data_IF_670234571722
#
_entry.id   IF_670234571722
#
_cell.length_a   1.000
_cell.length_b   1.000
_cell.length_c   1.000
_cell.angle_alpha   90.00
_cell.angle_beta   90.00
_cell.angle_gamma   90.00
#
_symmetry.space_group_name_H-M   'P 1'
#
loop_
_entity.id
_entity.type
_entity.pdbx_description
1 polymer ?
#
# COMPACT_ATOMS: atom_id res chain seq x y z
N UNK A 1 -18.74 -2.31 -5.78
CA UNK A 1 -17.08 -2.97 -6.17
C UNK A 1 -17.63 -4.11 -6.21
N UNK A 2 -17.31 -4.90 -6.55
CA UNK A 2 -16.78 -6.78 -6.36
C UNK A 2 -16.12 -7.12 -5.77
N UNK A 3 -15.93 -7.67 -4.07
CA UNK A 3 -15.36 -7.83 -3.36
C UNK A 3 -13.70 -8.88 -4.09
N UNK A 4 -12.43 -8.13 -3.54
CA UNK A 4 -10.97 -8.98 -3.97
C UNK A 4 -10.57 -9.88 -3.20
N UNK A 5 -10.98 -11.00 -3.99
CA UNK A 5 -10.78 -12.71 -3.62
C UNK A 5 -9.50 -13.25 -2.82
N UNK A 6 -8.53 -12.61 -3.81
CA UNK A 6 -7.38 -13.46 -3.85
C UNK A 6 -6.26 -11.81 -4.53
N UNK A 7 -5.02 -11.79 -3.92
CA UNK A 7 -4.18 -10.83 -5.42
C UNK A 7 -2.79 -11.69 -5.09
N UNK A 8 -2.39 -11.68 -6.38
CA UNK A 8 -1.12 -12.05 -6.61
C UNK A 8 0.04 -11.09 -6.90
N UNK A 9 1.41 -11.46 -6.74
CA UNK A 9 2.31 -10.66 -7.27
C UNK A 9 3.36 -10.95 -7.80
N UNK A 10 3.67 -10.09 -9.61
CA UNK A 10 4.84 -10.78 -10.41
C UNK A 10 5.25 -10.56 -10.72
N UNK A 11 6.40 -10.54 -12.17
CA UNK A 11 7.04 -9.65 -12.55
C UNK A 11 6.31 -9.25 -13.85
N UNK A 12 6.76 -8.37 -14.63
CA UNK A 12 6.20 -7.75 -15.62
C UNK A 12 6.48 -8.87 -17.02
N UNK A 13 7.08 -9.46 -16.80
CA UNK A 13 7.42 -10.55 -18.08
C UNK A 13 6.92 -11.75 -18.24
N UNK A 14 6.95 -12.73 -16.63
CA UNK A 14 6.19 -13.64 -16.84
C UNK A 14 5.24 -13.52 -15.86
N UNK A 15 4.08 -14.73 -16.63
CA UNK A 15 2.56 -15.26 -15.95
C UNK A 15 3.23 -15.72 -14.21
N UNK A 16 3.94 -15.66 -13.82
CA UNK A 16 4.89 -16.19 -12.71
C UNK A 16 4.48 -15.62 -11.10
N UNK A 17 4.04 -15.80 -10.33
CA UNK A 17 3.37 -15.32 -9.39
C UNK A 17 4.81 -15.55 -8.25
N UNK A 18 5.08 -14.68 -7.65
CA UNK A 18 6.32 -14.56 -6.70
C UNK A 18 5.35 -14.89 -5.65
N UNK A 19 4.46 -14.38 -5.40
CA UNK A 19 3.33 -14.45 -3.84
C UNK A 19 1.98 -14.83 -4.29
N UNK A 20 1.15 -15.21 -3.78
CA UNK A 20 -0.16 -15.45 -3.72
C UNK A 20 -0.81 -15.60 -2.28
N UNK A 21 -2.20 -14.51 -2.29
CA UNK A 21 -2.91 -14.54 -0.85
C UNK A 21 -4.02 -14.53 -1.00
N UNK A 22 -5.02 -15.16 -0.11
CA UNK A 22 -6.18 -14.86 -0.09
C UNK A 22 -6.91 -13.94 0.83
N UNK A 23 -7.31 -12.52 0.44
CA UNK A 23 -7.53 -11.63 1.26
C UNK A 23 -9.22 -11.13 0.99
N UNK A 24 -10.07 -11.91 1.07
CA UNK A 24 -11.57 -12.10 1.21
C UNK A 24 -11.60 -11.39 3.05
N UNK A 25 -12.89 -10.58 2.92
CA UNK A 25 -13.29 -10.05 4.24
C UNK A 25 -11.70 -8.80 4.70
N UNK A 26 -10.67 -8.64 4.14
CA UNK A 26 -9.49 -7.71 4.53
C UNK A 26 -9.77 -6.57 3.52
N UNK A 27 -9.35 -5.84 4.47
CA UNK A 27 -9.16 -4.02 3.88
C UNK A 27 -7.64 -4.00 3.44
N UNK A 28 -6.82 -4.81 4.35
CA UNK A 28 -5.01 -4.64 4.08
C UNK A 28 -5.11 -5.82 4.63
N UNK A 29 -3.21 -6.43 3.66
CA UNK A 29 -2.55 -7.28 4.25
C UNK A 29 -1.04 -7.32 3.72
N UNK A 30 -0.37 -7.83 4.40
CA UNK A 30 1.24 -7.45 4.19
C UNK A 30 1.54 -8.30 3.22
N UNK A 31 2.23 -8.23 2.80
CA UNK A 31 3.53 -8.63 1.35
C UNK A 31 3.97 -10.09 1.82
N UNK A 32 3.90 -11.28 1.95
CA UNK A 32 4.45 -12.57 2.62
C UNK A 32 5.33 -12.83 1.65
N UNK A 33 6.17 -12.77 0.43
CA UNK A 33 6.92 -13.33 -0.59
C UNK A 33 8.51 -12.38 0.56
N UNK A 34 8.88 -12.65 -0.87
CA UNK A 34 10.62 -12.57 -0.86
C UNK A 34 10.44 -11.40 -1.05
N UNK A 35 11.57 -10.20 -0.45
CA UNK A 35 11.86 -8.66 -0.74
C UNK A 35 12.07 -8.23 -1.78
N UNK A 36 11.11 -7.31 -2.08
CA UNK A 36 11.09 -6.91 -3.87
C UNK A 36 12.19 -5.71 -3.83
N UNK A 37 12.79 -6.10 -5.29
CA UNK A 37 14.10 -5.42 -5.40
C UNK A 37 13.70 -3.62 -5.68
N UNK A 38 14.46 -2.65 -5.17
CA UNK A 38 14.41 -1.53 -5.63
C UNK A 38 14.72 -1.06 -7.07
N UNK A 39 13.53 -0.25 -7.94
CA UNK A 39 13.60 0.09 -9.02
C UNK A 39 13.10 -0.79 -9.82
N UNK A 40 12.65 -2.59 -9.31
CA UNK A 40 12.00 -3.27 -10.36
C UNK A 40 10.36 -2.85 -10.60
N UNK A 41 9.97 -2.86 -11.86
CA UNK A 41 8.76 -3.12 -11.94
C UNK A 41 7.61 -4.73 -11.61
N UNK A 42 6.72 -4.21 -10.66
CA UNK A 42 5.68 -5.76 -10.70
C UNK A 42 4.45 -5.28 -11.12
N UNK A 43 4.17 -6.68 -10.89
CA UNK A 43 2.11 -6.08 -11.27
C UNK A 43 1.23 -6.89 -9.44
N UNK A 44 0.52 -6.43 -9.17
CA UNK A 44 -0.55 -6.89 -8.57
C UNK A 44 -1.56 -7.49 -9.61
N UNK A 45 -1.79 -8.77 -9.62
CA UNK A 45 -2.98 -9.40 -10.31
C UNK A 45 -3.92 -9.64 -9.06
N UNK A 46 -5.40 -9.19 -9.16
CA UNK A 46 -6.67 -9.29 -8.67
C UNK A 46 -7.55 -9.94 -9.10
N UNK A 47 -7.92 -11.18 -8.04
CA UNK A 47 -9.10 -12.06 -8.74
C UNK A 47 -10.37 -11.99 -7.44
N UNK A 48 -11.34 -11.82 -8.16
CA UNK A 48 -12.52 -11.88 -7.88
C UNK A 48 -13.49 -13.66 -7.43
N UNK A 49 -12.46 -13.83 -7.29
CA UNK A 49 -12.62 -15.38 -7.19
C UNK A 49 -11.78 -16.42 -6.86
N UNK A 50 -11.65 -16.89 -5.55
CA UNK A 50 -10.36 -17.98 -4.58
C UNK A 50 -9.82 -18.90 -5.88
N UNK A 51 -10.41 -19.58 -6.25
CA UNK A 51 -10.32 -20.61 -6.88
C UNK A 51 -9.48 -20.34 -8.48
N UNK A 52 -9.89 -18.61 -8.73
CA UNK A 52 -9.61 -19.09 -10.18
C UNK A 52 -7.90 -19.11 -10.61
N UNK A 53 -7.57 -19.57 -11.29
CA UNK A 53 -6.18 -19.31 -11.93
C UNK A 53 -6.49 -17.57 -12.96
N UNK A 54 -7.21 -17.11 -13.20
CA UNK A 54 -6.99 -16.38 -14.13
C UNK A 54 -7.51 -15.34 -13.60
N UNK A 55 -6.70 -13.64 -13.50
CA UNK A 55 -6.79 -12.62 -12.92
C UNK A 55 -7.86 -11.79 -13.66
N UNK A 56 -8.44 -10.86 -12.98
CA UNK A 56 -9.76 -10.18 -13.72
C UNK A 56 -8.78 -8.55 -14.27
N UNK A 57 -8.30 -8.24 -13.68
CA UNK A 57 -7.33 -7.00 -14.08
C UNK A 57 -5.50 -7.06 -13.29
N UNK A 58 -4.94 -6.26 -13.54
CA UNK A 58 -3.48 -6.07 -13.16
C UNK A 58 -3.31 -4.66 -13.13
N UNK A 59 -2.24 -4.51 -12.18
CA UNK A 59 -1.68 -3.31 -11.70
C UNK A 59 -0.80 -3.19 -12.11
N UNK A 60 0.13 -2.18 -12.83
CA UNK A 60 1.53 -2.11 -12.29
C UNK A 60 2.14 -1.42 -11.12
N UNK A 61 2.94 -1.20 -10.45
CA UNK A 61 3.79 -0.70 -9.78
C UNK A 61 5.37 -0.85 -9.50
N UNK A 62 6.07 -0.01 -9.13
CA UNK A 62 7.45 0.06 -9.12
C UNK A 62 8.36 0.15 -7.68
N UNK A 63 9.33 -0.34 -7.04
CA UNK A 63 9.40 -0.29 -5.84
C UNK A 63 10.36 1.28 -6.05
N UNK A 64 10.29 1.86 -5.45
CA UNK A 64 11.50 2.85 -5.13
C UNK A 64 12.74 2.95 -5.21
N UNK A 65 13.48 3.13 -5.80
CA UNK A 65 15.12 3.73 -6.09
C UNK A 65 15.88 3.44 -4.41
N UNK A 66 16.66 2.84 -3.76
CA UNK A 66 17.02 3.45 -2.91
C UNK A 66 17.33 4.30 -2.32
N UNK A 67 18.40 5.69 -3.55
CA UNK A 67 18.44 6.86 -3.13
C UNK A 67 17.35 7.56 -2.43
N UNK A 68 16.39 7.70 -3.12
CA UNK A 68 14.47 8.16 -3.16
C UNK A 68 14.29 7.47 -1.79
N UNK A 69 14.12 6.06 -1.35
CA UNK A 69 14.30 5.98 -0.33
C UNK A 69 14.57 5.88 0.90
N UNK A 70 16.20 6.36 0.62
CA UNK A 70 16.80 6.47 2.32
C UNK A 70 16.49 7.98 2.39
N UNK A 71 16.04 8.67 1.63
CA UNK A 71 15.79 9.99 1.88
C UNK A 71 14.67 10.07 2.43
N UNK A 72 13.49 9.70 2.09
CA UNK A 72 12.35 9.78 2.48
C UNK A 72 12.60 8.95 3.93
N UNK A 73 13.02 8.04 3.89
CA UNK A 73 13.40 7.62 5.55
C UNK A 73 13.55 8.44 6.11
N UNK A 74 14.50 9.30 5.97
CA UNK A 74 15.34 10.14 6.63
C UNK A 74 14.15 11.59 7.39
N UNK A 75 13.34 11.94 6.27
CA UNK A 75 12.51 12.83 6.16
C UNK A 75 11.11 12.23 6.95
N UNK A 76 11.17 10.70 6.90
CA UNK A 76 10.04 10.65 8.40
C UNK A 76 10.53 10.33 9.84
N UNK A 77 11.96 9.78 9.69
CA UNK A 77 12.23 9.43 11.07
C UNK A 77 12.43 11.15 11.81
N UNK A 78 12.51 12.21 10.83
CA UNK A 78 12.82 13.05 11.52
C UNK A 78 10.80 14.01 12.23
N UNK A 79 10.10 13.80 11.28
CA UNK A 79 8.64 13.89 11.32
C UNK A 79 8.14 12.97 12.83
N UNK A 80 8.21 11.77 12.77
CA UNK A 80 8.10 10.83 13.69
C UNK A 80 8.99 11.70 15.57
N UNK A 81 10.24 12.21 15.40
CA UNK A 81 10.90 12.89 16.26
C UNK A 81 9.90 14.65 16.68
N UNK A 82 9.57 14.86 16.12
CA UNK A 82 8.97 15.86 16.10
C UNK A 82 7.58 15.37 16.09
N UNK A 83 6.78 14.32 16.27
CA UNK A 83 5.47 13.74 17.10
C UNK A 83 5.78 12.75 17.76
N UNK A 84 6.83 12.81 18.41
CA UNK A 84 7.23 11.82 19.89
C UNK A 84 6.05 11.74 20.79
N UNK A 85 5.34 12.51 21.23
CA UNK A 85 4.22 12.69 22.37
C UNK A 85 2.86 12.58 21.69
N UNK A 86 2.92 11.41 20.57
CA UNK A 86 1.24 11.75 19.50
C UNK A 86 1.06 10.47 19.76
N UNK A 87 -0.25 9.57 19.53
CA UNK A 87 -0.49 8.26 19.28
C UNK A 87 0.38 7.93 18.22
N UNK A 88 0.04 6.20 18.20
CA UNK A 88 0.53 5.70 16.76
C UNK A 88 -0.75 6.00 15.65
N UNK A 89 -1.70 6.00 15.71
CA UNK A 89 -2.53 6.44 14.85
C UNK A 89 -2.78 8.60 14.37
N UNK A 90 -1.87 8.80 15.56
CA UNK A 90 -1.56 10.44 14.59
C UNK A 90 -0.50 10.64 14.03
N UNK A 91 0.41 9.46 14.53
CA UNK A 91 1.68 9.56 13.55
C UNK A 91 1.47 8.51 12.25
N UNK A 92 0.72 7.87 12.00
CA UNK A 92 0.59 7.15 11.22
C UNK A 92 -0.50 7.97 10.18
N UNK A 93 -1.87 8.87 10.20
CA UNK A 93 -1.82 10.23 10.01
C UNK A 93 -0.98 11.20 9.26
N UNK A 94 -0.27 11.79 10.31
CA UNK A 94 0.55 12.88 9.83
C UNK A 94 1.42 12.43 8.68
N UNK A 95 1.73 10.64 8.45
CA UNK A 95 2.97 9.84 7.58
C UNK A 95 2.13 9.59 6.42
N UNK A 96 0.42 9.30 5.84
CA UNK A 96 -0.30 9.24 5.38
C UNK A 96 -0.43 10.38 4.32
N UNK A 97 -0.87 11.87 5.04
CA UNK A 97 -0.40 13.09 4.63
C UNK A 97 0.57 13.12 4.02
N UNK A 98 1.84 12.82 5.07
CA UNK A 98 3.10 13.69 4.03
C UNK A 98 3.62 12.87 2.35
N UNK A 99 3.01 11.59 2.63
CA UNK A 99 3.23 10.63 1.92
C UNK A 99 2.15 10.64 0.47
N UNK A 100 0.96 11.62 0.67
CA UNK A 100 0.03 12.01 -0.03
C UNK A 100 0.33 13.22 -1.11
N UNK A 101 1.17 14.19 -0.19
CA UNK A 101 1.66 15.64 -0.30
C UNK A 101 2.90 14.96 -1.57
N UNK A 102 3.51 13.90 -1.72
CA UNK A 102 4.01 13.69 -2.18
C UNK A 102 4.03 12.87 -3.39
N UNK A 103 2.88 12.44 -3.68
CA UNK A 103 2.31 11.68 -5.02
C UNK A 103 2.52 9.95 -4.58
N UNK A 104 2.94 10.00 -3.61
CA UNK A 104 3.48 8.58 -3.22
C UNK A 104 1.65 7.99 -2.52
N UNK A 105 1.02 7.27 -3.17
CA UNK A 105 -0.41 6.95 -2.56
C UNK A 105 -0.88 5.91 -1.96
N UNK A 106 0.26 4.88 -3.03
CA UNK A 106 0.45 3.28 -2.24
C UNK A 106 1.35 3.30 -0.79
N UNK A 107 2.20 4.52 -0.26
CA UNK A 107 2.37 4.44 0.81
C UNK A 107 1.19 4.83 1.77
N UNK A 108 0.83 6.01 1.22
CA UNK A 108 -0.42 7.02 2.05
C UNK A 108 -1.68 5.85 2.41
N UNK A 109 -1.64 4.76 1.84
CA UNK A 109 -2.68 4.10 2.25
C UNK A 109 -2.53 3.14 2.93
N UNK A 110 -1.25 2.46 2.79
CA UNK A 110 -0.25 1.86 3.86
C UNK A 110 -0.33 2.26 4.97
N UNK A 111 0.19 3.62 5.40
CA UNK A 111 -0.45 3.90 6.49
C UNK A 111 -1.49 4.45 6.94
N UNK A 112 -2.92 4.64 6.06
CA UNK A 112 -3.64 4.65 6.64
C UNK A 112 -4.61 3.30 7.46
N UNK A 113 -4.25 2.45 6.75
CA UNK A 113 -5.29 0.89 6.92
C UNK A 113 -3.86 0.47 7.73
N UNK A 114 -2.44 0.73 8.54
CA UNK A 114 -2.01 0.11 9.45
C UNK A 114 -2.30 0.61 10.52
N UNK A 115 -3.74 1.43 11.07
CA UNK A 115 -4.16 1.63 11.94
C UNK A 115 -5.47 0.23 12.17
N UNK A 116 -5.82 -0.17 13.04
CA UNK A 116 -7.27 -1.16 13.10
C UNK A 116 -7.69 -0.13 13.98
N UNK A 117 -8.89 -0.29 13.43
CA UNK A 117 -10.27 0.53 13.85
C UNK A 117 -9.93 2.08 13.89
N UNK A 118 -9.86 2.80 12.65
CA UNK A 118 -8.89 4.61 13.10
C UNK A 118 -10.45 5.23 13.24
N UNK A 119 -9.73 6.34 14.23
CA UNK A 119 -10.82 7.53 14.27
C UNK A 119 -11.43 7.72 13.21
N UNK A 120 -12.63 8.64 13.71
CA UNK A 120 -13.57 9.28 13.13
C UNK A 120 -12.26 10.21 11.31
N UNK A 121 -11.17 11.29 12.20
CA UNK A 121 -10.39 11.90 10.95
C UNK A 121 -9.92 10.57 10.36
N UNK A 122 -8.98 9.73 10.86
CA UNK A 122 -8.34 8.58 10.04
C UNK A 122 -8.87 8.35 9.20
N UNK A 123 -10.47 7.18 9.33
CA UNK A 123 -11.49 6.87 8.43
C UNK A 123 -11.66 8.10 7.24
N UNK A 124 -11.91 9.53 7.90
CA UNK A 124 -12.13 10.39 7.00
C UNK A 124 -10.75 10.52 5.56
N UNK A 125 -9.54 10.62 6.16
CA UNK A 125 -8.77 10.54 5.17
C UNK A 125 -9.15 8.96 4.44
N UNK A 126 -9.01 7.77 4.80
CA UNK A 126 -9.23 6.78 4.06
C UNK A 126 -10.55 6.68 3.08
N UNK A 127 -11.41 7.56 3.28
CA UNK A 127 -12.56 7.61 2.09
C UNK A 127 -11.61 8.54 1.12
N UNK A 128 -11.43 9.66 1.60
CA UNK A 128 -10.69 11.10 0.79
C UNK A 128 -9.82 9.87 -0.58
N UNK A 129 -8.68 9.40 0.07
CA UNK A 129 -7.81 8.93 -0.94
C UNK A 129 -7.94 8.51 -1.91
N UNK A 130 -9.43 7.56 -2.03
CA UNK A 130 -9.79 6.89 -3.56
C UNK A 130 -9.77 7.97 -4.62
N UNK A 131 -10.35 8.86 -4.15
CA UNK A 131 -10.96 10.29 -5.20
C UNK A 131 -9.58 11.00 -5.51
N UNK A 132 -8.74 11.25 -4.99
CA UNK A 132 -7.52 11.79 -5.46
C UNK A 132 -6.63 10.76 -6.17
N UNK A 133 -6.76 9.38 -6.11
CA UNK A 133 -6.43 8.45 -6.74
C UNK A 133 -7.12 8.43 -8.41
N UNK A 134 -8.26 8.68 -8.64
CA UNK A 134 -9.00 8.29 -9.76
C UNK A 134 -9.77 9.35 -10.88
N UNK A 135 -8.63 10.65 -10.68
CA UNK A 135 -8.95 11.82 -11.55
C UNK A 135 -8.12 11.68 -12.64
#
# INVERSE_FOLDING_TARGET
MAEVKKIAVGTLENQEYLNTQIVTGKQSVNYQGEPLKPGQTYKWFIFLNQASSSPVMFIPFQIMEAPQRNRITSELKLLERLQKNKSVEAIALVKAKYFAEQGLWSDALQQAYSVPKPSSELSQLIKDLPNQLCD
#
